data_IF_777949856268
#
_entry.id   IF_777949856268
#
_cell.length_a   1.000
_cell.length_b   1.000
_cell.length_c   1.000
_cell.angle_alpha   90.00
_cell.angle_beta   90.00
_cell.angle_gamma   90.00
#
_symmetry.space_group_name_H-M   'P 1'
#
loop_
_entity.id
_entity.type
_entity.pdbx_description
1 polymer ?
#
# COMPACT_ATOMS: atom_id res chain seq x y z
N UNK A 1 4.58 19.55 -19.03
CA UNK A 1 4.05 19.76 -20.02
C UNK A 1 4.18 19.03 -21.25
N UNK A 2 5.36 18.15 -21.76
CA UNK A 2 5.10 16.81 -22.51
C UNK A 2 4.64 15.82 -22.60
N UNK A 3 4.70 15.06 -20.85
CA UNK A 3 3.40 14.38 -20.62
C UNK A 3 1.71 14.57 -20.92
N UNK A 4 1.52 16.08 -20.80
CA UNK A 4 0.24 16.42 -20.91
C UNK A 4 0.12 16.54 -22.42
N UNK A 5 0.82 16.87 -23.23
CA UNK A 5 1.11 17.04 -24.85
C UNK A 5 0.66 15.79 -25.71
N UNK A 6 1.35 14.77 -24.62
CA UNK A 6 1.18 13.59 -25.29
C UNK A 6 0.45 12.45 -24.99
N UNK A 7 -0.40 12.45 -23.63
CA UNK A 7 -1.27 11.81 -23.56
C UNK A 7 -2.84 12.21 -23.63
N UNK A 8 -2.90 13.77 -23.42
CA UNK A 8 -4.53 14.65 -23.63
C UNK A 8 -5.43 14.16 -24.72
N UNK A 9 -5.04 14.14 -25.95
CA UNK A 9 -5.35 13.97 -27.19
C UNK A 9 -6.30 12.46 -26.50
N UNK A 10 -5.96 11.67 -26.01
CA UNK A 10 -6.59 10.05 -25.51
C UNK A 10 -7.75 10.68 -25.32
N UNK A 11 -7.79 11.84 -24.39
CA UNK A 11 -9.04 12.03 -24.02
C UNK A 11 -10.20 12.80 -24.63
N UNK A 12 -9.42 13.35 -25.65
CA UNK A 12 -10.21 14.70 -26.77
C UNK A 12 -11.96 14.21 -26.96
N UNK A 13 -12.02 12.67 -27.22
CA UNK A 13 -13.38 12.43 -27.40
C UNK A 13 -14.36 12.54 -25.82
N UNK A 14 -13.32 12.05 -25.29
CA UNK A 14 -14.45 11.65 -23.64
C UNK A 14 -14.38 12.89 -23.63
N UNK A 15 -14.13 14.38 -23.64
CA UNK A 15 -14.31 15.12 -22.98
C UNK A 15 -15.47 15.69 -23.73
N UNK A 16 -16.29 15.25 -24.60
CA UNK A 16 -17.26 15.73 -25.13
C UNK A 16 -18.82 14.81 -24.78
N UNK A 17 -18.59 14.09 -24.10
CA UNK A 17 -19.28 13.20 -23.10
C UNK A 17 -19.64 13.75 -22.00
N UNK A 18 -21.10 13.73 -22.00
CA UNK A 18 -21.88 13.62 -20.30
C UNK A 18 -20.49 13.20 -19.09
N UNK A 19 -20.22 12.15 -19.11
CA UNK A 19 -19.25 11.52 -18.33
C UNK A 19 -17.61 12.76 -18.18
N UNK A 20 -17.51 13.30 -19.05
CA UNK A 20 -16.50 14.40 -19.18
C UNK A 20 -15.83 14.54 -17.88
N UNK A 21 -16.60 14.93 -16.76
CA UNK A 21 -15.85 15.63 -15.55
C UNK A 21 -15.66 13.89 -14.17
N UNK A 22 -16.12 12.46 -14.90
CA UNK A 22 -15.75 11.55 -14.25
C UNK A 22 -13.84 11.00 -14.42
N UNK A 23 -13.48 10.88 -13.02
CA UNK A 23 -12.14 11.00 -13.03
C UNK A 23 -11.91 9.39 -13.87
N UNK A 24 -12.54 8.43 -13.06
CA UNK A 24 -12.47 7.09 -13.29
C UNK A 24 -12.56 6.78 -14.95
N UNK A 25 -13.56 7.25 -14.75
CA UNK A 25 -13.98 6.89 -16.75
C UNK A 25 -12.47 7.76 -17.53
N UNK A 26 -12.18 8.70 -17.53
CA UNK A 26 -10.67 9.28 -17.95
C UNK A 26 -9.43 8.33 -17.54
N UNK A 27 -9.19 8.00 -16.37
CA UNK A 27 -8.36 6.87 -16.09
C UNK A 27 -8.53 5.72 -16.87
N UNK A 28 -9.83 4.84 -16.47
CA UNK A 28 -9.74 4.40 -17.53
C UNK A 28 -9.09 3.96 -19.11
N UNK A 29 -9.98 4.72 -19.42
CA UNK A 29 -9.68 4.79 -20.64
C UNK A 29 -7.76 5.31 -21.66
N UNK A 30 -7.23 5.68 -20.50
CA UNK A 30 -5.49 6.11 -20.76
C UNK A 30 -4.98 4.82 -20.39
N UNK A 31 -5.58 4.13 -19.14
CA UNK A 31 -4.64 2.66 -19.26
C UNK A 31 -4.76 1.56 -19.96
N UNK A 32 -6.58 1.55 -20.68
CA UNK A 32 -6.67 0.48 -21.91
C UNK A 32 -5.59 1.23 -23.03
N UNK A 33 -5.34 2.12 -23.26
CA UNK A 33 -4.57 2.77 -24.26
C UNK A 33 -2.85 2.66 -23.91
N UNK A 34 -2.54 2.79 -23.14
CA UNK A 34 -1.31 2.41 -22.26
C UNK A 34 -0.93 1.02 -22.23
N UNK A 35 -1.82 0.23 -21.84
CA UNK A 35 -1.79 -1.29 -21.79
C UNK A 35 -1.73 -1.78 -23.47
N UNK A 36 -2.05 -1.20 -24.45
CA UNK A 36 -1.57 -1.80 -26.01
C UNK A 36 0.05 -1.37 -25.76
N UNK A 37 0.78 -0.51 -25.31
CA UNK A 37 2.39 -0.29 -25.66
C UNK A 37 2.54 -1.35 -25.65
N UNK A 38 2.54 -2.61 -24.64
CA UNK A 38 3.15 -3.69 -24.04
C UNK A 38 4.28 -3.59 -23.44
N UNK A 39 3.73 -3.41 -21.90
CA UNK A 39 4.75 -3.08 -20.73
C UNK A 39 5.30 -4.26 -20.79
N UNK A 40 6.45 -4.42 -20.15
CA UNK A 40 7.17 -6.00 -19.70
C UNK A 40 7.83 -5.36 -18.10
N UNK A 41 7.12 -6.76 -17.19
CA UNK A 41 7.82 -6.45 -15.62
C UNK A 41 9.19 -6.85 -15.64
N UNK A 42 10.25 -6.21 -15.40
CA UNK A 42 11.22 -6.40 -15.34
C UNK A 42 11.96 -6.84 -13.33
N UNK A 43 11.08 -7.04 -12.51
CA UNK A 43 11.10 -6.85 -11.30
C UNK A 43 12.14 -7.73 -10.94
N UNK A 44 12.58 -9.12 -12.00
CA UNK A 44 13.71 -10.24 -12.15
C UNK A 44 15.09 -10.09 -12.63
N UNK A 45 14.85 -8.50 -13.22
CA UNK A 45 16.13 -8.42 -14.15
C UNK A 45 16.90 -7.35 -13.13
N UNK A 46 18.44 -7.03 -13.03
CA UNK A 46 19.00 -6.50 -12.64
C UNK A 46 19.22 -5.02 -13.58
N UNK A 47 18.68 -4.81 -13.80
CA UNK A 47 18.19 -3.58 -14.82
C UNK A 47 17.94 -2.27 -13.41
N UNK A 48 19.03 -1.50 -13.67
CA UNK A 48 18.91 0.09 -12.64
C UNK A 48 17.24 0.19 -12.83
N UNK A 49 17.31 1.06 -11.38
CA UNK A 49 15.83 1.85 -11.10
C UNK A 49 15.49 2.89 -12.35
N UNK A 50 14.33 2.53 -12.80
CA UNK A 50 13.41 3.70 -13.87
C UNK A 50 12.90 4.58 -13.39
N UNK A 51 12.66 5.96 -13.24
CA UNK A 51 11.76 6.91 -12.66
C UNK A 51 10.78 6.83 -13.75
N UNK A 52 9.22 7.39 -13.18
CA UNK A 52 8.09 7.59 -13.85
C UNK A 52 8.34 7.83 -15.32
N UNK A 53 8.91 9.07 -15.74
CA UNK A 53 9.15 9.10 -17.07
C UNK A 53 9.51 8.54 -18.72
N UNK A 54 10.92 7.42 -17.64
CA UNK A 54 11.50 6.76 -18.39
C UNK A 54 10.60 5.70 -18.47
N UNK A 55 9.83 4.72 -17.66
CA UNK A 55 9.20 3.84 -18.03
C UNK A 55 8.37 4.10 -18.73
N UNK A 56 7.96 5.10 -18.95
CA UNK A 56 6.61 5.66 -20.00
C UNK A 56 7.85 5.24 -21.79
N UNK A 57 8.77 5.84 -21.43
CA UNK A 57 9.31 5.44 -22.80
C UNK A 57 9.96 4.28 -23.24
N UNK A 58 10.03 3.53 -22.08
CA UNK A 58 11.60 1.99 -22.50
C UNK A 58 9.84 0.96 -22.25
N UNK A 59 8.37 1.47 -21.77
CA UNK A 59 7.95 0.27 -21.21
C UNK A 59 7.82 -1.10 -20.48
N UNK A 60 9.30 -0.76 -19.31
CA UNK A 60 9.64 -1.34 -18.75
C UNK A 60 9.61 -1.44 -17.49
N UNK A 61 9.67 -1.79 -16.29
CA UNK A 61 9.82 -1.53 -15.24
C UNK A 61 9.08 -2.69 -13.91
N UNK A 62 9.32 -2.12 -12.82
CA UNK A 62 8.55 -3.07 -11.80
C UNK A 62 7.16 -2.87 -10.96
N UNK A 63 6.66 -3.10 -10.83
CA UNK A 63 5.36 -2.56 -9.72
C UNK A 63 5.57 -1.03 -9.29
N UNK A 64 6.39 -1.32 -9.00
CA UNK A 64 7.04 0.22 -8.51
C UNK A 64 7.04 1.35 -9.37
N UNK A 65 7.66 0.87 -10.35
CA UNK A 65 7.84 1.77 -11.11
C UNK A 65 6.57 2.54 -12.53
N UNK A 66 6.12 1.51 -12.44
CA UNK A 66 4.87 1.39 -13.35
C UNK A 66 3.72 1.99 -12.50
N UNK A 67 4.16 2.13 -10.80
CA UNK A 67 2.73 2.83 -10.17
C UNK A 67 3.61 4.44 -10.32
N UNK A 68 4.55 4.64 -10.05
CA UNK A 68 5.19 5.93 -10.30
C UNK A 68 5.11 6.50 -11.66
N UNK A 69 4.93 5.81 -12.93
CA UNK A 69 5.19 6.35 -14.03
C UNK A 69 3.04 6.79 -14.33
N UNK A 70 2.49 6.07 -13.93
CA UNK A 70 1.12 6.06 -13.70
C UNK A 70 0.63 7.61 -13.21
N UNK A 71 1.54 7.82 -12.01
CA UNK A 71 1.02 8.94 -11.21
C UNK A 71 1.42 10.36 -12.44
N UNK A 72 2.38 10.04 -12.56
CA UNK A 72 2.85 11.35 -13.72
C UNK A 72 1.56 11.51 -14.80
N UNK A 73 1.32 10.85 -15.60
CA UNK A 73 0.15 10.51 -16.10
C UNK A 73 -1.47 10.91 -15.75
N UNK A 74 -1.53 10.66 -14.88
CA UNK A 74 -3.13 10.95 -14.35
C UNK A 74 -2.64 12.11 -13.97
N UNK A 75 -1.80 12.71 -13.12
CA UNK A 75 -1.90 13.81 -12.28
C UNK A 75 -1.92 14.49 -13.05
N UNK A 76 -0.85 14.68 -14.53
CA UNK A 76 -0.66 16.01 -15.80
C UNK A 76 -1.91 16.51 -16.31
N UNK A 77 -2.94 15.02 -16.29
CA UNK A 77 -4.27 15.42 -16.98
C UNK A 77 -5.23 15.61 -15.66
N UNK A 78 -5.05 16.42 -14.76
CA UNK A 78 -5.74 16.53 -13.51
C UNK A 78 -6.35 14.92 -12.83
N UNK A 79 -6.62 14.03 -12.86
CA UNK A 79 -7.40 12.64 -12.22
C UNK A 79 -6.15 12.82 -11.03
N UNK A 80 -7.25 12.67 -10.03
CA UNK A 80 -7.00 12.58 -8.73
C UNK A 80 -6.66 11.21 -8.66
N UNK A 81 -5.12 10.65 -8.39
CA UNK A 81 -4.97 9.41 -7.96
C UNK A 81 -3.42 9.40 -6.80
N UNK A 82 -3.26 8.38 -6.78
CA UNK A 82 -2.08 8.11 -5.91
C UNK A 82 -1.64 6.35 -5.66
N UNK A 83 -0.91 6.34 -4.55
CA UNK A 83 -0.25 4.54 -4.64
C UNK A 83 -0.56 4.22 -3.38
N UNK A 84 -1.18 2.91 -3.49
CA UNK A 84 -1.32 2.18 -2.35
C UNK A 84 -0.07 0.88 -2.64
N UNK A 85 0.28 0.40 -1.38
CA UNK A 85 0.84 -0.89 -1.43
C UNK A 85 0.89 -1.87 -0.24
N UNK A 86 0.94 -3.14 -0.59
CA UNK A 86 1.37 -4.12 0.81
C UNK A 86 2.74 -4.19 1.04
N UNK A 87 3.08 -4.37 2.19
CA UNK A 87 4.62 -4.28 2.75
C UNK A 87 5.31 -5.57 2.42
N UNK A 88 4.69 -6.61 2.51
CA UNK A 88 4.77 -8.07 1.94
C UNK A 88 3.67 -8.72 1.82
N UNK A 89 3.40 -9.34 0.95
CA UNK A 89 2.26 -10.63 0.58
C UNK A 89 2.75 -12.00 0.98
N UNK A 90 1.97 -12.46 1.98
CA UNK A 90 1.99 -14.04 2.67
C UNK A 90 1.76 -15.10 1.82
N UNK A 91 2.48 -14.85 0.60
CA UNK A 91 2.72 -16.30 -0.05
C UNK A 91 3.42 -15.93 -1.16
N UNK A 92 4.02 -14.81 -1.59
CA UNK A 92 5.54 -15.00 -2.32
C UNK A 92 6.45 -13.73 -1.39
N UNK A 93 6.64 -13.24 -0.69
CA UNK A 93 7.38 -12.39 0.25
C UNK A 93 7.94 -11.33 -0.84
N UNK A 94 7.45 -10.72 -1.70
CA UNK A 94 7.50 -9.61 -2.15
C UNK A 94 6.53 -8.79 -1.57
N UNK A 95 6.85 -7.24 -1.66
CA UNK A 95 6.14 -6.49 -1.40
C UNK A 95 5.02 -5.62 -2.94
N UNK A 96 4.04 -5.15 -2.95
CA UNK A 96 3.32 -4.86 -3.85
C UNK A 96 2.93 -3.41 -4.09
N UNK A 97 3.16 -2.49 -4.82
CA UNK A 97 2.31 -1.37 -5.45
C UNK A 97 1.35 -1.18 -6.47
N UNK A 98 0.47 -0.71 -6.19
CA UNK A 98 -0.32 0.09 -7.25
C UNK A 98 -1.23 1.31 -6.88
N UNK A 99 -1.37 1.79 -8.34
CA UNK A 99 -2.42 2.86 -8.39
C UNK A 99 -3.68 3.05 -7.32
N UNK A 100 -4.04 3.74 -7.35
CA UNK A 100 -5.70 4.25 -6.83
C UNK A 100 -5.94 5.26 -7.26
N UNK A 101 -7.19 5.10 -7.78
CA UNK A 101 -8.04 7.00 -8.51
C UNK A 101 -9.03 6.95 -7.47
N UNK A 102 -9.36 8.43 -7.28
CA UNK A 102 -10.97 8.73 -6.60
C UNK A 102 -11.67 9.40 -7.85
N UNK A 103 -12.80 8.72 -7.72
CA UNK A 103 -14.05 9.19 -8.53
C UNK A 103 -14.46 10.69 -8.26
N UNK A 104 -15.51 11.22 -8.89
CA UNK A 104 -16.08 12.35 -8.24
C UNK A 104 -17.00 12.76 -6.77
N UNK A 105 -17.14 11.33 -6.57
CA UNK A 105 -17.63 10.97 -5.25
C UNK A 105 -16.61 10.41 -3.94
N UNK A 106 -15.36 10.36 -4.61
CA UNK A 106 -13.96 10.51 -3.85
C UNK A 106 -13.88 8.57 -3.47
N UNK A 107 -15.36 8.13 -3.80
CA UNK A 107 -14.81 6.52 -4.02
C UNK A 107 -13.33 6.05 -4.44
N UNK A 108 -12.90 5.26 -4.07
CA UNK A 108 -11.69 4.72 -4.11
C UNK A 108 -11.72 3.62 -5.45
N UNK A 109 -10.88 3.52 -6.55
CA UNK A 109 -10.80 2.21 -7.76
C UNK A 109 -9.59 2.00 -7.56
N UNK A 110 -9.62 0.49 -7.72
CA UNK A 110 -7.84 0.34 -8.01
C UNK A 110 -7.62 -0.06 -9.08
N UNK A 111 -6.48 0.45 -9.41
CA UNK A 111 -6.10 0.58 -11.37
C UNK A 111 -4.39 -0.20 -10.78
N UNK A 112 -4.38 -1.62 -11.00
CA UNK A 112 -2.92 -2.23 -10.82
C UNK A 112 -2.32 -2.52 -12.34
N UNK A 113 -1.66 -1.29 -13.31
CA UNK A 113 -1.37 -1.18 -14.56
C UNK A 113 -0.22 -0.38 -14.37
N UNK A 114 0.50 -0.64 -15.62
CA UNK A 114 -0.38 -0.97 -17.07
C UNK A 114 -0.49 -2.63 -17.50
N UNK A 115 0.04 -3.24 -17.27
CA UNK A 115 0.28 -4.76 -17.51
C UNK A 115 -0.95 -6.05 -16.74
N UNK A 116 -1.82 -5.15 -15.74
CA UNK A 116 -2.37 -6.33 -15.22
C UNK A 116 -3.90 -5.93 -15.55
N UNK A 117 -5.10 -6.68 -16.14
CA UNK A 117 -6.17 -6.01 -16.02
C UNK A 117 -6.97 -5.85 -14.90
N UNK A 118 -6.23 -4.99 -13.96
CA UNK A 118 -7.44 -5.09 -12.52
C UNK A 118 -7.84 -3.32 -12.28
N UNK A 119 -8.81 -3.55 -12.54
CA UNK A 119 -9.72 -2.14 -12.38
C UNK A 119 -11.25 -2.51 -11.46
N UNK A 120 -11.01 -2.32 -10.01
CA UNK A 120 -12.19 -2.34 -9.30
C UNK A 120 -12.32 -1.46 -8.01
N UNK A 121 -13.62 -1.39 -7.59
CA UNK A 121 -13.52 -0.56 -6.41
C UNK A 121 -12.30 -0.68 -5.56
N UNK A 122 -12.38 -0.43 -4.51
CA UNK A 122 -11.22 -0.84 -3.69
C UNK A 122 -12.07 -1.29 -2.98
N UNK A 123 -13.13 -1.42 -2.12
CA UNK A 123 -14.42 -2.66 -1.27
C UNK A 123 -14.51 -4.05 -2.06
N UNK A 124 -14.26 -3.86 -3.04
CA UNK A 124 -14.22 -5.50 -3.67
C UNK A 124 -13.08 -6.01 -4.45
N UNK A 125 -11.74 -5.24 -4.57
CA UNK A 125 -10.16 -6.07 -4.37
C UNK A 125 -9.74 -6.65 -2.94
N UNK A 126 -9.52 -7.77 -3.30
CA UNK A 126 -9.46 -8.63 -2.32
C UNK A 126 -7.53 -8.85 -2.10
N UNK A 127 -7.03 -8.42 -2.02
CA UNK A 127 -5.59 -8.54 -1.36
C UNK A 127 -6.11 -8.58 -0.11
N UNK A 128 -5.76 -9.77 0.48
CA UNK A 128 -6.24 -10.53 1.86
C UNK A 128 -4.55 -11.02 2.33
N UNK A 129 -4.01 -10.07 3.09
CA UNK A 129 -2.67 -10.45 3.55
C UNK A 129 -2.05 -9.25 4.30
N UNK A 130 -2.47 -8.80 5.44
CA UNK A 130 -1.94 -8.09 6.37
C UNK A 130 -2.40 -6.77 6.34
N UNK A 131 -1.68 -5.65 6.61
CA UNK A 131 -1.81 -4.61 5.75
C UNK A 131 -1.45 -3.87 4.16
N UNK A 132 -3.19 -2.76 4.38
CA UNK A 132 -2.25 -2.17 2.95
C UNK A 132 -2.07 -0.45 3.31
N UNK A 133 -1.30 -0.18 2.83
CA UNK A 133 -0.75 1.35 3.03
C UNK A 133 -1.16 1.91 1.62
N UNK A 134 -1.39 3.72 2.58
CA UNK A 134 -2.06 5.04 1.39
C UNK A 134 -0.05 5.53 1.29
N UNK A 135 0.73 6.24 0.26
CA UNK A 135 1.40 7.40 0.45
C UNK A 135 0.19 8.44 0.43
N UNK A 136 0.82 9.67 1.17
CA UNK A 136 -0.72 11.11 1.30
C UNK A 136 0.13 11.67 0.69
N UNK A 137 1.32 12.44 0.48
CA UNK A 137 1.92 13.25 0.17
C UNK A 137 2.15 14.40 1.22
N UNK A 138 1.40 13.79 2.41
CA UNK A 138 1.24 15.19 3.80
C UNK A 138 1.63 14.05 4.78
N UNK A 139 2.36 15.17 5.87
CA UNK A 139 2.63 14.65 7.17
C UNK A 139 1.42 13.75 7.74
N UNK A 140 1.70 12.56 8.19
CA UNK A 140 0.15 12.31 9.42
C UNK A 140 0.97 12.92 10.57
N UNK A 141 0.14 13.93 11.40
CA UNK A 141 0.97 14.80 12.32
C UNK A 141 0.45 13.70 13.72
N UNK A 142 -0.65 13.07 13.22
CA UNK A 142 -1.26 12.10 14.47
C UNK A 142 -0.09 10.91 14.60
N UNK A 143 0.09 10.33 13.63
CA UNK A 143 0.83 8.97 13.92
C UNK A 143 2.38 10.17 13.91
N UNK A 144 3.29 10.75 13.83
CA UNK A 144 4.37 11.61 14.47
C UNK A 144 4.00 12.09 15.96
N UNK A 145 3.05 12.09 16.68
CA UNK A 145 3.31 12.45 17.74
C UNK A 145 2.56 11.46 18.75
N UNK A 146 1.78 10.25 18.28
CA UNK A 146 1.56 8.96 18.69
C UNK A 146 2.68 8.29 18.87
N UNK A 147 3.87 8.50 17.48
CA UNK A 147 5.09 7.20 17.32
C UNK A 147 6.45 8.23 18.25
N UNK A 148 6.06 9.57 18.41
CA UNK A 148 7.49 9.47 18.67
C UNK A 148 7.91 9.82 19.92
N UNK A 149 6.74 9.04 20.81
CA UNK A 149 7.24 9.03 22.33
C UNK A 149 8.14 7.43 21.98
N UNK A 150 8.31 6.73 20.91
CA UNK A 150 8.65 5.27 21.54
C UNK A 150 10.39 5.54 20.73
N UNK A 151 11.31 5.07 21.14
CA UNK A 151 12.68 5.01 20.69
C UNK A 151 12.95 4.16 19.60
N UNK A 152 12.24 2.87 19.69
CA UNK A 152 12.05 1.87 19.51
C UNK A 152 11.62 0.97 17.73
N UNK A 153 10.77 2.32 17.31
CA UNK A 153 10.13 2.04 16.21
C UNK A 153 10.21 1.80 15.03
N UNK A 154 9.76 0.54 14.40
CA UNK A 154 10.08 0.27 13.29
C UNK A 154 10.22 1.03 12.35
N UNK A 155 11.52 0.67 11.54
CA UNK A 155 11.82 2.16 10.51
C UNK A 155 10.53 2.26 9.34
N UNK A 156 9.99 1.36 8.70
CA UNK A 156 8.60 1.54 7.93
C UNK A 156 7.69 2.66 8.72
N UNK A 157 7.77 2.36 9.49
CA UNK A 157 6.46 3.07 10.63
C UNK A 157 7.00 4.42 11.02
N UNK A 158 8.25 4.71 10.96
CA UNK A 158 8.81 6.12 11.47
C UNK A 158 8.94 6.98 10.07
N UNK A 159 8.09 6.43 8.95
CA UNK A 159 7.64 7.72 7.67
C UNK A 159 5.82 8.45 8.09
N UNK A 160 5.94 9.13 8.23
CA UNK A 160 4.45 9.81 8.77
C UNK A 160 3.70 10.13 7.46
N UNK A 161 4.85 9.55 6.03
CA UNK A 161 3.89 9.95 4.63
C UNK A 161 2.78 8.91 4.05
N UNK A 162 2.97 7.59 5.04
CA UNK A 162 2.08 6.10 4.58
C UNK A 162 0.36 6.48 5.67
N UNK A 163 -0.79 6.29 5.40
CA UNK A 163 -1.77 5.68 6.16
C UNK A 163 -1.99 4.41 5.97
N UNK A 164 -2.17 3.67 7.08
CA UNK A 164 -3.01 2.38 6.91
C UNK A 164 -4.61 3.13 6.39
N UNK A 165 -4.80 2.01 5.14
CA UNK A 165 -6.07 2.20 4.04
C UNK A 165 -6.75 0.62 4.41
N UNK A 166 -6.38 -0.21 4.61
CA UNK A 166 -6.86 -1.89 5.18
C UNK A 166 -8.20 -1.94 5.25
N UNK A 167 -8.79 -0.95 5.62
CA UNK A 167 -10.45 -1.05 6.09
C UNK A 167 -11.12 -0.60 4.28
N UNK A 168 -10.83 0.12 3.36
CA UNK A 168 -11.22 0.57 2.20
C UNK A 168 -10.94 -1.16 1.68
N UNK A 169 -10.52 -2.13 1.74
CA UNK A 169 -10.14 -3.37 1.38
C UNK A 169 -11.04 -4.30 1.74
N UNK A 170 -11.45 -5.10 0.88
CA UNK A 170 -12.90 -6.61 1.27
C UNK A 170 -11.57 -7.75 2.17
N UNK A 171 -12.49 -8.02 3.16
CA UNK A 171 -11.96 -9.00 3.78
C UNK A 171 -11.06 -9.07 4.99
N UNK A 172 -10.85 -7.25 5.72
CA UNK A 172 -10.36 -7.10 6.47
C UNK A 172 -11.13 -7.46 7.62
N UNK A 173 -10.36 -8.05 8.75
CA UNK A 173 -11.06 -8.24 10.28
C UNK A 173 -10.09 -7.40 11.53
N UNK A 174 -10.96 -7.00 12.38
CA UNK A 174 -10.06 -6.77 13.71
C UNK A 174 -9.93 -8.05 14.62
N UNK A 175 -8.28 -7.95 15.26
CA UNK A 175 -7.77 -9.32 15.49
C UNK A 175 -7.82 -8.83 16.44
N UNK A 176 -8.02 -9.40 17.67
CA UNK A 176 -7.54 -8.93 19.38
C UNK A 176 -6.60 -10.42 19.58
N UNK A 177 -5.92 -10.62 20.35
CA UNK A 177 -4.76 -11.35 20.83
C UNK A 177 -4.74 -11.35 22.45
N UNK A 178 -5.18 -12.34 23.22
CA UNK A 178 -4.48 -12.12 24.54
C UNK A 178 -3.38 -12.47 24.43
N UNK A 179 -2.42 -12.12 25.39
CA UNK A 179 -1.17 -12.23 25.58
C UNK A 179 -1.18 -13.09 27.23
N UNK A 180 -0.45 -14.52 27.11
CA UNK A 180 -0.27 -15.47 28.47
C UNK A 180 0.55 -14.92 29.39
N UNK A 181 0.22 -15.13 30.78
CA UNK A 181 0.62 -14.26 31.68
C UNK A 181 2.26 -14.61 32.14
N UNK A 182 2.44 -15.65 31.03
CA UNK A 182 3.94 -16.56 31.09
C UNK A 182 4.99 -15.34 30.51
N UNK A 183 4.03 -14.58 29.45
CA UNK A 183 4.94 -13.41 28.78
C UNK A 183 4.58 -11.48 29.50
N UNK A 184 3.47 -11.80 29.99
CA UNK A 184 3.68 -10.52 31.06
C UNK A 184 4.27 -10.27 32.59
N UNK A 185 4.72 -11.48 32.97
CA UNK A 185 5.57 -11.38 34.00
C UNK A 185 6.88 -11.03 34.15
N UNK A 186 7.15 -9.52 33.20
CA UNK A 186 8.39 -8.90 33.31
C UNK A 186 8.57 -7.95 31.89
N UNK A 187 8.70 -8.60 30.50
CA UNK A 187 9.14 -7.97 29.84
C UNK A 187 7.53 -7.13 28.72
N UNK A 188 6.50 -7.08 29.35
CA UNK A 188 5.53 -6.39 28.44
C UNK A 188 4.74 -5.22 29.75
N UNK A 189 4.73 -3.85 29.32
CA UNK A 189 4.62 -3.13 30.37
C UNK A 189 2.79 -2.28 29.65
N UNK A 190 1.92 -2.30 30.12
CA UNK A 190 0.91 -1.36 29.78
C UNK A 190 1.41 0.12 29.10
N UNK A 191 0.94 -0.18 27.67
CA UNK A 191 1.45 1.10 26.88
C UNK A 191 2.31 0.47 26.05
N UNK A 192 2.80 -0.88 25.65
CA UNK A 192 4.36 -1.44 24.69
C UNK A 192 3.40 -1.52 23.65
N UNK A 193 4.80 -1.13 22.60
CA UNK A 193 4.24 -1.37 21.09
C UNK A 193 4.26 -2.96 21.14
N UNK A 194 3.72 -3.29 20.35
CA UNK A 194 3.19 -5.16 19.70
C UNK A 194 2.71 -4.99 18.23
N UNK A 195 3.82 -5.64 17.58
CA UNK A 195 3.82 -5.60 15.76
C UNK A 195 3.13 -6.35 15.60
N UNK A 196 2.44 -6.77 14.45
CA UNK A 196 2.13 -7.76 13.58
C UNK A 196 3.00 -8.00 12.96
N UNK A 197 3.48 -9.26 12.49
CA UNK A 197 4.68 -9.77 11.73
C UNK A 197 3.95 -10.74 10.51
N UNK A 198 4.19 -10.79 9.60
CA UNK A 198 4.16 -11.41 7.89
C UNK A 198 5.85 -12.47 8.19
N UNK A 199 5.86 -13.99 8.13
CA UNK A 199 6.93 -14.53 7.78
C UNK A 199 7.12 -13.76 6.63
N UNK A 200 8.57 -13.12 5.76
CA UNK A 200 8.95 -12.81 4.99
C UNK A 200 10.74 -13.29 4.76
N UNK A 201 10.73 -14.35 3.97
CA UNK A 201 11.84 -15.12 3.86
C UNK A 201 12.58 -16.02 5.06
N UNK A 202 13.50 -15.13 5.43
CA UNK A 202 13.94 -15.95 7.05
C UNK A 202 13.53 -15.03 8.63
N UNK A 203 12.61 -14.39 8.00
CA UNK A 203 11.93 -13.19 9.27
C UNK A 203 10.86 -12.99 9.34
N UNK A 204 10.66 -12.65 10.44
CA UNK A 204 9.05 -12.10 10.54
C UNK A 204 9.29 -10.71 10.46
N UNK A 205 8.82 -9.89 9.31
CA UNK A 205 8.77 -8.62 9.35
C UNK A 205 7.42 -7.66 9.53
N UNK A 206 7.71 -7.12 10.52
CA UNK A 206 6.70 -6.22 10.43
C UNK A 206 5.79 -5.52 9.66
N UNK A 207 4.44 -5.67 9.84
CA UNK A 207 3.22 -5.22 8.96
C UNK A 207 2.39 -4.19 9.20
N UNK A 208 2.52 -4.08 10.65
CA UNK A 208 1.47 -3.63 11.25
C UNK A 208 1.79 -3.45 12.67
N UNK A 209 0.99 -2.31 13.42
CA UNK A 209 1.46 -2.27 14.98
C UNK A 209 0.13 -1.83 15.71
N UNK A 210 -0.06 -2.21 16.91
CA UNK A 210 -0.51 -1.91 17.99
C UNK A 210 -0.02 -1.28 19.67
N UNK A 211 -0.56 -0.76 20.72
CA UNK A 211 -0.16 -1.07 21.49
C UNK A 211 -0.75 -2.04 22.92
N UNK A 212 0.07 -2.31 23.66
CA UNK A 212 -0.47 -3.76 24.18
C UNK A 212 -1.77 -2.91 25.53
N UNK A 213 -2.68 -3.25 26.14
CA UNK A 213 -3.32 -2.68 26.68
C UNK A 213 -4.12 -3.70 27.04
N UNK A 214 -4.69 -3.76 28.60
CA UNK A 214 -5.60 -4.51 29.38
C UNK A 214 -4.93 -5.93 28.95
N UNK A 215 -4.15 -6.74 28.93
CA UNK A 215 -3.45 -7.41 28.47
C UNK A 215 -3.42 -8.15 27.73
N UNK A 216 -4.09 -7.58 26.45
CA UNK A 216 -4.50 -7.50 24.77
C UNK A 216 -3.81 -6.36 23.81
N UNK A 217 -3.29 -7.42 22.48
CA UNK A 217 -3.30 -6.94 21.35
C UNK A 217 -4.23 -6.85 20.52
N UNK A 218 -4.90 -5.62 19.76
CA UNK A 218 -5.81 -5.10 19.49
C UNK A 218 -5.58 -4.71 18.08
N UNK A 219 -5.36 -5.44 17.11
CA UNK A 219 -5.69 -4.75 15.91
C UNK A 219 -6.36 -4.74 14.48
N UNK A 220 -7.06 -3.65 14.68
CA UNK A 220 -8.58 -3.47 13.73
C UNK A 220 -7.67 -3.33 12.27
N UNK A 221 -8.58 -3.74 11.34
CA UNK A 221 -8.65 -3.95 9.85
C UNK A 221 -6.91 -5.05 9.53
N UNK A 222 -7.25 -6.19 9.95
CA UNK A 222 -6.23 -7.23 9.50
C UNK A 222 -6.58 -7.89 8.01
N UNK A 223 -6.32 -7.96 7.18
CA UNK A 223 -6.13 -8.81 5.73
C UNK A 223 -6.11 -10.41 5.91
N UNK A 224 -7.07 -11.03 5.64
CA UNK A 224 -6.86 -12.50 5.96
C UNK A 224 -5.93 -13.40 4.92
N UNK A 225 -5.89 -14.57 5.22
CA UNK A 225 -4.96 -15.51 4.17
C UNK A 225 -3.64 -15.37 3.98
N UNK A 226 -3.28 -15.27 5.55
CA UNK A 226 -1.44 -15.46 5.71
C UNK A 226 -1.79 -15.96 7.36
N UNK A 227 -0.54 -16.40 7.62
CA UNK A 227 0.07 -16.35 9.02
C UNK A 227 1.05 -15.51 9.92
N UNK A 228 0.64 -15.25 10.32
CA UNK A 228 0.93 -14.49 11.27
C UNK A 228 1.25 -14.50 12.76
N UNK A 229 2.75 -13.55 13.23
CA UNK A 229 2.99 -13.90 14.47
C UNK A 229 2.88 -12.33 15.15
N UNK A 230 3.22 -12.19 16.47
CA UNK A 230 3.31 -11.28 17.34
C UNK A 230 4.70 -10.78 17.41
N UNK A 231 5.45 -9.70 17.55
CA UNK A 231 6.57 -9.68 17.92
C UNK A 231 6.19 -8.25 18.78
N UNK A 232 7.48 -8.03 19.64
CA UNK A 232 8.17 -6.43 20.75
C UNK A 232 9.47 -6.60 19.95
N UNK A 233 9.79 -5.58 20.58
CA UNK A 233 11.29 -4.73 20.50
C UNK A 233 12.27 -5.30 21.97
N UNK A 234 12.81 -6.48 21.74
CA UNK A 234 13.75 -6.92 23.43
C UNK A 234 14.46 -6.07 23.74
N UNK A 235 15.08 -4.79 22.88
CA UNK A 235 16.44 -3.91 22.79
C UNK A 235 17.18 -4.80 21.45
N UNK A 236 17.31 -5.46 21.69
CA UNK A 236 18.09 -5.94 20.20
C UNK A 236 17.62 -6.35 18.82
N UNK A 237 16.84 -6.87 19.14
CA UNK A 237 15.61 -7.55 17.89
C UNK A 237 14.60 -7.56 17.83
N UNK A 238 13.21 -7.69 16.95
CA UNK A 238 12.00 -7.79 17.02
C UNK A 238 11.78 -9.27 17.98
N UNK A 239 11.54 -9.67 18.73
CA UNK A 239 11.17 -10.94 18.98
C UNK A 239 9.90 -11.70 19.23
N UNK A 240 9.26 -12.61 18.74
CA UNK A 240 8.43 -13.49 18.82
C UNK A 240 7.52 -13.39 20.45
N UNK A 241 6.64 -13.08 20.46
CA UNK A 241 5.82 -12.99 21.78
C UNK A 241 4.79 -13.76 21.98
N UNK A 242 4.33 -14.60 20.38
CA UNK A 242 3.31 -15.83 20.55
C UNK A 242 3.98 -17.03 20.14
N UNK A 243 3.70 -17.67 21.09
CA UNK A 243 4.31 -19.29 20.06
C UNK A 243 3.06 -19.55 19.77
#
# INVERSE_FOLDING_TARGET
>A
KEIYECYSPILDEFRKTDEADNPKVAAQLLMDTLRKANYRNTALFPVGPHLGPDVLKWHTGSCREFTDAMIYVLRALGIPCGVDRVMVLGDNNASHFWNFVLDKEGKTYIANLPYEEVWSKAEEYSISRGKMYRATYSIDKEAVRKLGKYSDVYPAFRRPFFRDVTALYTGSRNWTVALPDSLLSGQFREGDMVYLCLANRLQWQPIGYTFFKKREARFEDVGGGAVFTLAAWNGKEYAAVSS
#
